data_IF_431001777239
#
_entry.id   IF_431001777239
#
_cell.length_a   1.000
_cell.length_b   1.000
_cell.length_c   1.000
_cell.angle_alpha   90.00
_cell.angle_beta   90.00
_cell.angle_gamma   90.00
#
_symmetry.space_group_name_H-M   'P 1'
#
loop_
_entity.id
_entity.type
_entity.pdbx_description
1 polymer ?
#
# COMPACT_ATOMS: atom_id res chain seq x y z
N UNK A 1 5.37 1.97 -21.70
CA UNK A 1 5.86 1.03 -21.44
C UNK A 1 5.50 -0.12 -22.61
N UNK A 2 5.68 -0.78 -23.31
CA UNK A 2 5.07 -1.62 -24.28
C UNK A 2 4.80 -2.98 -24.17
N UNK A 3 4.41 -3.85 -24.67
CA UNK A 3 3.82 -5.72 -24.73
C UNK A 3 5.40 -6.28 -24.66
N UNK A 4 6.00 -5.78 -25.86
CA UNK A 4 7.12 -6.51 -26.35
C UNK A 4 8.51 -6.04 -25.77
N UNK A 5 8.70 -5.09 -24.87
CA UNK A 5 9.08 -4.81 -23.65
C UNK A 5 8.91 -6.02 -22.65
N UNK A 6 8.10 -6.12 -22.68
CA UNK A 6 7.53 -7.29 -20.80
C UNK A 6 8.21 -8.56 -21.78
N UNK A 7 7.98 -8.74 -22.99
CA UNK A 7 8.59 -10.13 -23.35
C UNK A 7 9.93 -10.16 -23.29
N UNK A 8 10.57 -8.93 -23.92
CA UNK A 8 12.03 -9.31 -23.85
C UNK A 8 12.60 -9.32 -22.81
N UNK A 9 12.12 -9.00 -21.24
CA UNK A 9 12.65 -8.87 -20.29
C UNK A 9 12.17 -10.07 -19.73
N UNK A 10 10.38 -10.61 -19.88
CA UNK A 10 10.73 -12.02 -19.28
C UNK A 10 11.37 -12.98 -20.24
N UNK A 11 11.57 -13.09 -21.34
CA UNK A 11 12.50 -14.17 -21.91
C UNK A 11 14.74 -14.20 -21.56
N UNK A 12 14.69 -12.81 -21.18
CA UNK A 12 15.94 -12.55 -20.17
C UNK A 12 16.18 -12.64 -18.99
N UNK A 13 14.91 -13.66 -18.31
CA UNK A 13 14.80 -13.75 -16.88
C UNK A 13 15.51 -12.01 -16.53
N UNK A 14 15.15 -10.97 -16.74
CA UNK A 14 15.13 -9.48 -16.13
C UNK A 14 13.91 -8.92 -16.12
N UNK A 15 12.67 -9.36 -15.98
CA UNK A 15 11.39 -9.17 -15.85
C UNK A 15 11.10 -9.05 -13.93
N UNK A 16 11.04 -7.87 -13.18
CA UNK A 16 10.13 -7.26 -12.44
C UNK A 16 9.29 -6.97 -11.73
N UNK A 17 8.51 -7.28 -11.33
CA UNK A 17 7.44 -6.41 -10.26
C UNK A 17 6.61 -5.05 -10.58
N UNK A 18 7.60 -4.48 -10.90
CA UNK A 18 8.10 -2.70 -11.29
C UNK A 18 7.64 -2.83 -12.59
N UNK A 19 7.77 -3.74 -13.28
CA UNK A 19 7.71 -3.55 -14.76
C UNK A 19 5.72 -3.69 -15.11
N UNK A 20 5.44 -5.25 -14.31
CA UNK A 20 4.15 -5.35 -14.59
C UNK A 20 3.25 -4.27 -14.01
N UNK A 21 3.61 -3.71 -13.07
CA UNK A 21 2.93 -2.58 -12.02
C UNK A 21 2.66 -1.48 -13.02
N UNK A 22 3.93 -0.81 -13.85
CA UNK A 22 3.86 0.27 -14.60
C UNK A 22 3.32 0.15 -15.87
N UNK A 23 2.73 -1.66 -16.51
CA UNK A 23 2.46 -1.74 -17.36
C UNK A 23 0.58 -1.78 -16.99
N UNK A 24 0.88 -2.22 -15.75
CA UNK A 24 -1.18 -1.93 -15.61
C UNK A 24 -0.86 -0.62 -15.17
N UNK A 25 -0.86 0.13 -14.77
CA UNK A 25 -0.96 1.46 -14.14
C UNK A 25 -1.47 2.44 -15.78
N UNK A 26 -0.54 2.18 -16.63
CA UNK A 26 -0.53 2.52 -17.67
C UNK A 26 -1.78 1.76 -19.02
N UNK A 27 -2.86 1.01 -17.98
CA UNK A 27 -3.75 0.34 -18.74
C UNK A 27 -3.77 -0.77 -20.15
N UNK A 28 -2.33 -1.04 -20.18
CA UNK A 28 -1.93 -1.36 -21.68
C UNK A 28 -2.82 -2.22 -22.48
N UNK A 29 -3.56 -2.03 -23.50
CA UNK A 29 -4.17 -3.27 -23.80
C UNK A 29 -3.72 -4.52 -24.80
N UNK A 30 -4.61 -5.82 -23.85
CA UNK A 30 -3.85 -6.87 -23.98
C UNK A 30 -3.01 -7.25 -23.05
N UNK A 31 -3.09 -6.22 -22.12
CA UNK A 31 -2.00 -6.52 -20.96
C UNK A 31 -2.16 -8.01 -20.01
N UNK A 32 -3.25 -8.25 -19.47
CA UNK A 32 -3.96 -9.72 -18.91
C UNK A 32 -3.58 -10.80 -19.98
N UNK A 33 -3.87 -11.05 -21.37
CA UNK A 33 -3.57 -12.01 -21.71
C UNK A 33 -2.11 -12.29 -22.14
N UNK A 34 -1.57 -11.33 -22.45
CA UNK A 34 0.48 -11.24 -22.51
C UNK A 34 0.99 -12.00 -21.37
N UNK A 35 0.10 -10.89 -20.43
CA UNK A 35 0.93 -11.69 -18.73
C UNK A 35 0.55 -13.39 -18.73
N UNK A 36 -0.74 -13.23 -18.89
CA UNK A 36 -0.92 -14.89 -18.65
C UNK A 36 -0.26 -15.96 -19.56
N UNK A 37 -0.06 -15.42 -20.85
CA UNK A 37 0.80 -16.08 -21.46
C UNK A 37 2.37 -16.21 -21.20
N UNK A 38 2.63 -15.10 -20.75
CA UNK A 38 4.14 -15.21 -20.32
C UNK A 38 3.94 -15.77 -18.82
N UNK A 39 3.63 -16.16 -18.14
CA UNK A 39 3.28 -16.57 -16.74
C UNK A 39 3.37 -18.24 -17.11
N UNK A 40 2.63 -18.84 -18.01
CA UNK A 40 2.65 -19.98 -18.72
C UNK A 40 4.04 -20.30 -19.36
N UNK A 41 4.39 -19.75 -19.87
CA UNK A 41 5.92 -19.81 -20.92
C UNK A 41 6.99 -20.16 -19.92
N UNK A 42 6.82 -19.07 -19.06
CA UNK A 42 7.72 -19.00 -18.03
C UNK A 42 8.02 -19.63 -16.48
N UNK A 43 6.65 -20.50 -16.54
CA UNK A 43 6.50 -21.14 -15.30
C UNK A 43 6.38 -20.04 -13.84
N UNK A 44 5.98 -18.94 -13.93
CA UNK A 44 6.36 -18.38 -12.99
C UNK A 44 5.25 -19.17 -11.65
N UNK A 45 5.92 -18.63 -10.64
CA UNK A 45 5.06 -19.15 -9.02
C UNK A 45 4.20 -18.30 -8.58
N UNK A 46 3.03 -18.83 -8.89
CA UNK A 46 1.72 -18.14 -7.94
C UNK A 46 2.31 -17.95 -6.10
N UNK A 47 3.06 -19.05 -5.63
CA UNK A 47 3.28 -18.64 -4.06
C UNK A 47 4.84 -17.66 -4.02
N UNK A 48 5.19 -17.14 -3.31
CA UNK A 48 6.47 -16.55 -2.71
C UNK A 48 7.69 -18.00 -2.10
N UNK A 49 7.21 -19.16 -1.78
CA UNK A 49 7.34 -20.13 -1.61
C UNK A 49 7.93 -21.13 -2.27
N UNK A 50 8.77 -21.80 -3.04
CA UNK A 50 8.82 -22.72 -4.02
C UNK A 50 8.91 -24.13 -2.59
N UNK A 51 8.10 -25.77 -3.49
CA UNK A 51 8.29 -26.46 -2.38
C UNK A 51 9.52 -27.10 -1.90
N UNK A 52 10.78 -26.41 -2.26
CA UNK A 52 11.93 -26.44 -1.39
C UNK A 52 12.45 -25.45 -0.50
N UNK A 53 11.54 -24.55 -0.04
CA UNK A 53 11.57 -23.28 0.76
C UNK A 53 12.06 -22.24 0.28
N UNK A 54 12.55 -22.27 -1.11
CA UNK A 54 13.33 -21.29 -1.65
C UNK A 54 12.29 -19.99 -1.93
N UNK A 55 12.61 -18.86 -1.35
CA UNK A 55 11.88 -17.63 -1.52
C UNK A 55 11.91 -17.08 -3.16
N UNK A 56 10.44 -17.09 -3.55
CA UNK A 56 10.87 -16.60 -4.99
C UNK A 56 9.88 -15.25 -5.39
N UNK A 57 9.99 -14.46 -6.36
CA UNK A 57 9.05 -12.99 -6.28
C UNK A 57 7.44 -14.09 -7.10
N UNK A 58 6.65 -14.07 -6.54
CA UNK A 58 5.41 -14.58 -7.15
C UNK A 58 4.69 -14.19 -8.40
N UNK A 59 5.82 -13.68 -9.23
CA UNK A 59 5.44 -13.37 -10.85
C UNK A 59 4.22 -13.52 -11.65
N UNK A 60 3.45 -14.36 -11.50
CA UNK A 60 2.18 -15.30 -11.17
C UNK A 60 1.21 -14.57 -10.80
N UNK A 61 1.61 -14.42 -9.66
CA UNK A 61 -0.12 -13.56 -8.42
C UNK A 61 0.34 -12.09 -8.93
N UNK A 62 1.47 -11.31 -9.15
CA UNK A 62 1.59 -9.97 -9.85
C UNK A 62 0.65 -10.28 -10.68
N UNK A 63 0.68 -10.97 -12.02
CA UNK A 63 0.45 -10.75 -13.34
C UNK A 63 -0.93 -11.33 -13.16
N UNK A 64 -1.73 -11.60 -12.69
CA UNK A 64 -3.21 -12.21 -12.11
C UNK A 64 -3.85 -10.79 -11.56
N UNK A 65 -3.15 -10.37 -10.67
CA UNK A 65 -3.91 -8.83 -10.15
C UNK A 65 -3.68 -7.65 -11.04
N UNK A 66 -2.36 -7.54 -11.57
CA UNK A 66 -2.30 -6.72 -12.60
C UNK A 66 -3.00 -6.53 -14.03
N UNK A 67 -2.68 -7.77 -14.19
CA UNK A 67 -4.00 -8.05 -15.35
C UNK A 67 -5.27 -7.62 -15.80
N UNK A 68 -5.76 -8.21 -14.29
CA UNK A 68 -7.28 -7.87 -13.82
C UNK A 68 -7.80 -5.84 -13.97
N UNK A 69 -6.55 -4.99 -13.26
CA UNK A 69 -6.89 -3.93 -13.25
C UNK A 69 -6.72 -3.47 -14.49
N UNK A 70 -5.51 -3.71 -15.05
CA UNK A 70 -5.47 -3.49 -16.57
C UNK A 70 -6.87 -3.17 -17.48
N UNK A 71 -7.57 -4.36 -17.24
CA UNK A 71 -8.89 -5.04 -18.43
C UNK A 71 -9.80 -4.06 -17.30
N UNK A 72 -9.68 -4.13 -16.40
CA UNK A 72 -11.42 -4.08 -15.98
C UNK A 72 -11.45 -2.89 -14.81
N UNK A 73 -10.23 -2.23 -14.33
CA UNK A 73 -9.68 -0.98 -13.72
C UNK A 73 -9.96 -1.82 -11.55
N UNK A 74 -10.27 -0.32 -11.03
CA UNK A 74 -10.07 -0.68 -9.93
C UNK A 74 -11.20 -1.65 -8.79
N UNK A 75 -12.72 -1.71 -9.96
CA UNK A 75 -13.58 -2.44 -9.48
C UNK A 75 -13.08 -4.37 -9.58
N UNK A 76 -12.95 -4.85 -10.38
CA UNK A 76 -11.99 -5.82 -10.16
C UNK A 76 -10.82 -6.17 -8.97
N UNK A 77 -9.92 -5.12 -8.93
CA UNK A 77 -9.23 -4.93 -7.26
C UNK A 77 -10.06 -4.89 -6.10
N UNK A 78 -11.40 -5.21 -6.21
CA UNK A 78 -12.62 -4.98 -5.11
C UNK A 78 -13.08 -6.54 -5.13
N UNK A 79 -13.47 -6.92 -6.29
CA UNK A 79 -13.85 -8.73 -6.48
C UNK A 79 -12.49 -9.74 -5.61
N UNK A 80 -11.10 -9.23 -6.06
CA UNK A 80 -9.81 -9.89 -5.68
C UNK A 80 -9.30 -10.07 -4.59
N UNK A 81 -9.86 -8.71 -3.67
CA UNK A 81 -9.58 -8.61 -2.35
C UNK A 81 -10.03 -9.46 -1.41
N UNK A 82 -11.26 -9.83 -2.09
CA UNK A 82 -11.94 -10.12 -0.48
C UNK A 82 -11.44 -11.72 -0.52
N UNK A 83 -10.35 -12.44 -1.61
CA UNK A 83 -9.50 -13.58 -1.26
C UNK A 83 -8.12 -13.13 -0.38
N UNK A 84 -8.34 -13.59 0.88
CA UNK A 84 -6.85 -13.38 2.35
C UNK A 84 -6.05 -13.48 1.19
N UNK A 85 -5.46 -14.19 0.26
CA UNK A 85 -4.04 -14.60 -0.85
C UNK A 85 -3.88 -13.40 -1.56
N UNK A 86 -4.87 -12.54 -1.80
CA UNK A 86 -4.56 -11.48 -2.83
C UNK A 86 -4.32 -10.09 -1.84
N UNK A 87 -4.89 -10.32 -1.05
CA UNK A 87 -4.85 -8.94 -0.16
C UNK A 87 -3.56 -8.07 -0.39
N UNK A 88 -2.49 -8.86 -0.26
CA UNK A 88 -1.00 -8.38 0.13
C UNK A 88 -0.53 -7.44 -1.78
N UNK A 89 -1.25 -8.10 -2.74
CA UNK A 89 -0.98 -7.54 -4.30
C UNK A 89 -2.00 -6.74 -4.49
N UNK A 90 -3.27 -6.92 -4.05
CA UNK A 90 -4.02 -5.35 -4.04
C UNK A 90 -3.39 -4.23 -3.64
N UNK A 91 -2.76 -4.08 -2.05
CA UNK A 91 -2.30 -3.03 -1.41
C UNK A 91 -1.38 -2.78 -2.62
N UNK A 92 -0.51 -3.65 -2.96
CA UNK A 92 0.97 -3.37 -3.46
C UNK A 92 0.69 -2.27 -4.48
N UNK A 93 -0.49 -2.84 -5.36
CA UNK A 93 -0.89 -2.28 -6.89
C UNK A 93 -1.11 -1.00 -6.59
N UNK A 94 -2.06 -1.06 -5.75
CA UNK A 94 -3.32 0.38 -5.30
C UNK A 94 -2.29 1.08 -4.88
N UNK A 95 -0.87 0.88 -3.84
CA UNK A 95 0.08 1.61 -3.67
C UNK A 95 0.59 2.52 -4.67
N UNK A 96 1.30 1.78 -5.50
CA UNK A 96 1.52 1.73 -7.07
C UNK A 96 1.02 2.91 -7.84
N UNK A 97 -0.82 2.90 -7.45
CA UNK A 97 -1.44 3.88 -8.51
C UNK A 97 -1.11 5.31 -7.90
N UNK A 98 -0.65 5.79 -6.66
CA UNK A 98 -0.29 7.21 -6.09
C UNK A 98 -1.59 7.91 -6.63
N UNK A 99 -2.79 7.55 -6.13
CA UNK A 99 -3.98 8.47 -6.54
C UNK A 99 -5.20 8.45 -5.41
N UNK A 100 -6.17 9.39 -5.80
CA UNK A 100 -6.97 9.56 -5.01
C UNK A 100 -7.72 8.40 -4.51
N UNK A 101 -8.41 7.60 -5.97
CA UNK A 101 -9.22 6.86 -6.51
C UNK A 101 -8.36 5.09 -6.03
N UNK A 102 -7.44 5.16 -5.54
CA UNK A 102 -6.47 4.06 -4.92
C UNK A 102 -6.50 4.21 -3.30
N UNK A 103 -6.49 5.50 -2.82
CA UNK A 103 -7.08 6.04 -1.68
C UNK A 103 -8.50 5.20 -0.88
N UNK A 104 -9.11 5.85 -1.87
CA UNK A 104 -10.51 5.32 -1.67
C UNK A 104 -10.81 3.71 -1.91
N UNK A 105 -10.28 3.23 -2.68
CA UNK A 105 -10.33 1.94 -3.55
C UNK A 105 -9.74 0.92 -1.80
N UNK A 106 -8.78 1.74 -1.33
CA UNK A 106 -8.23 1.04 0.12
C UNK A 106 -9.25 1.11 1.48
N UNK A 107 -9.69 2.18 1.57
CA UNK A 107 -10.66 2.37 2.57
C UNK A 107 -11.82 1.64 2.28
N UNK A 108 -12.32 1.46 1.17
CA UNK A 108 -13.42 0.33 0.81
C UNK A 108 -13.38 -0.97 0.79
N UNK A 109 -12.18 -1.07 0.55
CA UNK A 109 -11.97 -2.76 0.06
C UNK A 109 -12.03 -3.36 1.51
N UNK A 110 -11.08 -2.91 2.33
CA UNK A 110 -10.72 -2.85 3.88
C UNK A 110 -10.98 -2.27 4.93
N UNK A 111 -12.46 -1.78 4.80
CA UNK A 111 -13.27 -1.31 5.78
C UNK A 111 -13.47 -1.50 6.90
N UNK A 112 -14.01 -3.11 6.97
CA UNK A 112 -13.66 -4.23 8.08
C UNK A 112 -12.15 -3.96 8.72
N UNK A 113 -11.10 -4.04 8.24
CA UNK A 113 -10.38 -3.90 8.99
C UNK A 113 -9.45 -3.15 9.94
N UNK A 114 -10.09 -2.03 8.55
CA UNK A 114 -9.86 -0.53 9.72
C UNK A 114 -10.84 -0.30 10.72
N UNK A 115 -11.92 -0.59 10.78
CA UNK A 115 -12.91 -0.92 11.80
C UNK A 115 -12.06 -1.93 12.96
N UNK A 116 -11.65 -2.79 12.87
CA UNK A 116 -11.24 -4.14 13.68
C UNK A 116 -10.00 -4.49 13.22
N UNK A 117 -8.62 -3.71 13.43
CA UNK A 117 -7.43 -3.87 13.57
C UNK A 117 -7.32 -5.01 13.90
N UNK A 118 -7.34 -5.29 15.23
CA UNK A 118 -6.76 -6.34 15.69
C UNK A 118 -7.37 -7.77 15.30
N UNK A 119 -8.41 -7.96 14.23
CA UNK A 119 -8.83 -9.02 13.98
C UNK A 119 -7.59 -9.35 12.68
N UNK A 120 -7.14 -8.44 11.57
CA UNK A 120 -6.52 -8.89 10.35
C UNK A 120 -5.32 -8.11 10.82
N UNK A 121 -4.38 -7.82 11.81
CA UNK A 121 -3.25 -7.59 12.29
C UNK A 121 -2.16 -7.29 10.82
N UNK A 122 -2.16 -8.57 10.06
CA UNK A 122 -1.06 -8.30 9.39
C UNK A 122 -1.28 -7.28 7.88
N UNK A 123 -2.68 -7.38 7.65
CA UNK A 123 -3.32 -6.24 6.90
C UNK A 123 -3.24 -4.96 7.23
N UNK A 124 -3.87 -4.39 8.49
CA UNK A 124 -3.96 -3.36 9.21
C UNK A 124 -2.17 -2.93 9.06
N UNK A 125 -1.15 -3.59 9.67
CA UNK A 125 0.04 -2.66 9.21
C UNK A 125 0.67 -2.59 7.81
N UNK A 126 -0.04 -3.37 6.88
CA UNK A 126 0.28 -3.40 5.27
C UNK A 126 -0.23 -2.08 4.94
N UNK A 127 -1.92 -1.63 5.07
CA UNK A 127 -2.37 -0.60 4.92
C UNK A 127 -1.56 0.37 6.00
N UNK A 128 -1.10 0.14 6.81
CA UNK A 128 -0.24 1.60 7.65
C UNK A 128 0.47 2.29 6.46
N UNK A 129 1.68 1.08 6.42
CA UNK A 129 2.73 1.09 5.10
C UNK A 129 1.99 2.05 3.69
N UNK A 130 0.86 1.62 3.18
CA UNK A 130 0.79 1.87 2.24
C UNK A 130 -0.13 3.19 2.19
N UNK A 131 -0.73 3.33 3.21
CA UNK A 131 -1.10 5.18 3.49
C UNK A 131 -0.11 5.97 3.95
N UNK A 132 0.90 5.68 4.65
CA UNK A 132 2.32 6.02 4.98
C UNK A 132 2.81 6.72 3.47
N UNK A 133 3.19 5.66 2.42
CA UNK A 133 3.60 6.04 1.01
C UNK A 133 2.83 6.84 0.01
N UNK A 134 1.32 6.90 0.12
CA UNK A 134 0.60 7.51 -0.58
C UNK A 134 0.57 8.59 0.01
N UNK A 135 0.35 9.68 1.29
CA UNK A 135 -0.39 10.46 1.86
C UNK A 135 0.57 10.72 2.46
N UNK A 136 2.09 10.23 3.13
CA UNK A 136 2.87 11.20 3.75
C UNK A 136 4.41 11.92 3.59
N UNK A 137 4.77 11.56 1.42
CA UNK A 137 5.70 11.84 1.34
C UNK A 137 5.09 13.52 0.56
N UNK A 138 6.18 14.23 -0.21
CA UNK A 138 6.51 15.03 -0.40
C UNK A 138 5.32 15.17 -1.92
N UNK A 139 5.84 14.54 -2.68
CA UNK A 139 4.95 13.96 -4.34
C UNK A 139 3.79 12.59 -3.85
N UNK A 140 3.46 12.46 -2.85
CA UNK A 140 2.31 11.98 -2.45
C UNK A 140 1.34 12.58 -2.38
N UNK A 141 -0.25 11.49 -2.51
CA UNK A 141 -1.27 11.83 -2.39
C UNK A 141 -1.80 13.29 -1.66
N UNK A 142 -1.85 14.41 -1.95
CA UNK A 142 -2.80 15.24 -0.88
C UNK A 142 -3.99 14.81 -0.60
N UNK A 143 -4.22 14.18 0.64
CA UNK A 143 -5.69 13.41 1.41
C UNK A 143 -6.49 14.64 1.29
N UNK A 144 -7.94 13.95 0.42
CA UNK A 144 -9.26 14.64 1.08
C UNK A 144 -9.68 15.05 2.58
N UNK A 145 -10.37 15.78 3.17
CA UNK A 145 -10.41 15.78 4.30
C UNK A 145 -11.16 14.55 4.70
N UNK A 146 -12.19 13.54 3.96
CA UNK A 146 -12.91 12.69 4.62
C UNK A 146 -11.74 11.58 4.27
N UNK A 147 -10.90 11.01 3.35
CA UNK A 147 -9.74 10.32 3.32
C UNK A 147 -8.73 10.21 4.41
N UNK A 148 -8.49 11.68 5.12
CA UNK A 148 -7.28 12.16 6.44
C UNK A 148 -8.54 11.65 7.44
N UNK A 149 -9.66 11.75 7.97
CA UNK A 149 -10.43 11.57 8.66
C UNK A 149 -10.83 10.48 9.34
N UNK A 150 -10.52 9.23 7.59
CA UNK A 150 -10.90 7.60 7.84
C UNK A 150 -9.67 7.15 8.06
N UNK A 151 -8.54 7.87 7.57
CA UNK A 151 -7.15 7.08 7.89
C UNK A 151 -6.60 7.27 8.85
N UNK A 152 -6.48 8.86 9.30
CA UNK A 152 -6.47 9.37 10.94
C UNK A 152 -7.06 8.71 11.76
N UNK A 153 -8.26 7.81 12.30
CA UNK A 153 -9.25 7.22 12.84
C UNK A 153 -8.70 5.74 12.72
N UNK A 154 -8.61 5.52 11.80
CA UNK A 154 -7.77 3.76 11.64
C UNK A 154 -6.67 3.81 12.42
N UNK A 155 -5.45 4.79 12.33
CA UNK A 155 -4.33 4.78 12.80
C UNK A 155 -4.06 4.63 14.41
N UNK A 156 -5.42 6.06 14.94
CA UNK A 156 -5.51 6.52 16.13
C UNK A 156 -6.19 5.04 16.68
N UNK A 157 -7.20 4.08 16.21
CA UNK A 157 -7.50 2.86 16.67
C UNK A 157 -6.23 1.86 16.45
N UNK A 158 -5.70 1.58 15.44
CA UNK A 158 -4.66 0.88 15.43
C UNK A 158 -3.47 1.17 16.44
N UNK A 159 -3.27 2.06 16.95
CA UNK A 159 -2.10 2.67 18.27
C UNK A 159 -1.70 1.53 19.38
N UNK A 160 -2.98 1.81 19.82
CA UNK A 160 -2.61 1.05 21.11
C UNK A 160 -2.00 -0.78 21.01
N UNK A 161 -2.32 -1.26 19.35
CA UNK A 161 -2.37 -2.79 19.37
C UNK A 161 -0.57 -2.36 18.99
N UNK A 162 0.33 -1.65 18.99
CA UNK A 162 1.49 -1.46 18.76
C UNK A 162 3.01 -1.83 19.47
N UNK A 163 3.28 -3.29 19.40
CA UNK A 163 3.78 -4.21 20.28
C UNK A 163 5.21 -3.20 19.98
N UNK A 164 5.54 -2.86 19.03
CA UNK A 164 7.68 -2.85 19.19
C UNK A 164 7.22 -1.21 18.59
N UNK A 165 8.34 -0.55 18.85
CA UNK A 165 8.86 0.85 18.48
C UNK A 165 8.68 0.84 16.93
N UNK A 166 9.15 0.18 16.19
CA UNK A 166 8.88 -0.09 14.57
C UNK A 166 7.40 0.44 14.16
N UNK A 167 6.69 -0.23 14.54
CA UNK A 167 4.88 0.02 14.81
C UNK A 167 4.93 1.55 15.18
N UNK A 168 5.32 1.86 15.66
CA UNK A 168 4.86 3.35 16.48
C UNK A 168 5.56 4.15 15.88
N UNK A 169 6.53 3.85 15.24
CA UNK A 169 7.16 4.68 14.59
C UNK A 169 6.69 5.14 12.98
N UNK A 170 6.30 3.58 12.18
CA UNK A 170 5.09 3.67 11.32
C UNK A 170 3.99 4.27 11.68
N UNK A 171 3.82 4.36 12.52
CA UNK A 171 2.32 5.55 12.99
C UNK A 171 2.32 6.50 13.30
N UNK A 172 3.24 7.23 13.26
CA UNK A 172 4.06 8.19 13.07
C UNK A 172 4.08 8.84 11.74
N UNK A 173 4.84 7.92 11.31
CA UNK A 173 5.19 8.57 9.90
C UNK A 173 4.12 8.41 8.94
N UNK A 174 2.75 7.52 9.12
CA UNK A 174 1.38 7.60 8.57
C UNK A 174 0.49 9.28 8.99
N UNK A 175 0.67 9.05 10.16
CA UNK A 175 -0.25 10.42 11.09
C UNK A 175 0.67 12.01 10.39
N UNK A 176 1.87 11.91 9.87
CA UNK A 176 2.40 13.06 9.09
C UNK A 176 1.75 13.10 8.02
N UNK A 177 0.63 12.51 7.19
CA UNK A 177 0.21 12.73 6.07
C UNK A 177 -1.52 12.81 6.80
N UNK A 178 -2.17 12.66 7.59
CA UNK A 178 -3.57 12.82 7.76
C UNK A 178 -3.61 13.55 8.49
N UNK A 179 -3.27 13.35 10.32
CA UNK A 179 -2.95 13.94 11.67
C UNK A 179 -3.33 15.32 11.89
N UNK A 180 -3.99 15.59 13.17
CA UNK A 180 -5.06 16.77 13.47
C UNK A 180 -4.16 16.63 14.60
N UNK A 181 -5.02 18.50 15.36
CA UNK A 181 -4.94 18.59 16.73
C UNK A 181 -4.70 17.12 17.44
N UNK A 182 -5.24 16.26 17.35
CA UNK A 182 -6.17 15.14 18.65
C UNK A 182 -4.62 14.26 18.63
N UNK A 183 -3.97 14.28 17.07
CA UNK A 183 -2.42 13.30 16.95
C UNK A 183 -1.26 14.13 17.30
N UNK A 184 -1.50 15.46 17.31
CA UNK A 184 -0.43 16.26 17.80
C UNK A 184 -0.16 15.86 19.88
N UNK A 185 -1.84 16.11 19.84
CA UNK A 185 -1.47 15.88 21.59
C UNK A 185 -1.13 14.70 21.96
N UNK A 186 -1.63 13.55 21.53
CA UNK A 186 -0.97 12.25 21.15
C UNK A 186 0.84 11.79 21.45
N UNK A 187 1.10 12.51 19.76
CA UNK A 187 1.90 12.69 19.64
C UNK A 187 3.43 13.42 20.92
N UNK A 188 2.48 14.50 21.43
CA UNK A 188 3.59 15.28 22.46
C UNK A 188 3.19 14.57 24.20
N UNK A 189 2.06 13.66 24.05
CA UNK A 189 2.18 13.29 25.41
C UNK A 189 2.82 11.85 25.66
N UNK A 190 2.96 11.05 24.26
CA UNK A 190 3.98 9.53 24.05
C UNK A 190 5.00 9.93 24.71
N UNK A 191 5.38 9.01 25.28
CA UNK A 191 6.76 8.46 26.00
C UNK A 191 8.20 8.66 24.79
N UNK A 192 9.03 9.14 25.62
CA UNK A 192 10.36 9.83 24.63
C UNK A 192 10.44 8.01 23.61
N UNK A 193 10.98 8.53 22.29
CA UNK A 193 11.28 7.18 21.60
C UNK A 193 12.66 7.21 21.71
N UNK A 194 13.40 6.11 21.83
CA UNK A 194 14.98 5.92 21.39
C UNK A 194 15.69 6.34 20.31
N UNK A 195 16.92 7.09 20.47
CA UNK A 195 17.62 7.56 19.57
C UNK A 195 17.41 6.37 18.03
N UNK A 196 17.11 6.67 16.96
CA UNK A 196 16.96 7.62 16.36
C UNK A 196 15.68 8.23 15.86
N UNK A 197 14.71 7.18 16.32
CA UNK A 197 12.97 7.56 16.13
C UNK A 197 12.32 8.92 16.73
N UNK A 198 13.18 9.57 17.86
CA UNK A 198 12.50 11.13 18.23
C UNK A 198 12.88 11.60 17.06
N UNK A 199 13.05 11.53 16.04
CA UNK A 199 13.61 12.54 14.78
C UNK A 199 12.39 12.50 14.38
N UNK A 200 11.46 10.97 14.18
CA UNK A 200 10.42 10.68 13.45
C UNK A 200 9.08 11.46 14.00
N UNK A 201 9.60 11.33 15.41
CA UNK A 201 7.60 12.35 16.27
C UNK A 201 8.16 14.09 15.61
N UNK A 202 9.39 14.20 15.86
CA UNK A 202 9.10 15.51 16.08
C UNK A 202 8.83 15.89 14.31
N UNK A 203 9.69 15.63 13.16
CA UNK A 203 8.94 15.30 12.04
C UNK A 203 7.59 15.48 11.72
N UNK A 204 6.92 14.67 12.27
CA UNK A 204 5.52 14.10 12.23
C UNK A 204 4.51 15.03 12.73
N UNK A 205 4.94 15.63 13.81
CA UNK A 205 4.79 17.14 14.81
C UNK A 205 4.55 18.45 14.52
N UNK A 206 6.03 18.63 13.27
CA UNK A 206 5.88 19.56 12.54
C UNK A 206 4.97 19.94 11.30
N UNK A 207 4.90 18.63 10.28
CA UNK A 207 4.05 18.45 9.20
C UNK A 207 2.18 18.60 10.02
N UNK A 208 2.10 18.10 10.74
CA UNK A 208 0.62 18.57 11.37
C UNK A 208 0.31 19.74 11.77
N UNK A 209 1.21 20.18 12.52
CA UNK A 209 1.50 21.67 12.93
C UNK A 209 1.26 22.31 11.52
N UNK A 210 1.99 22.16 10.75
CA UNK A 210 2.20 23.05 9.12
C UNK A 210 0.47 22.98 8.60
N UNK A 211 0.45 22.07 8.21
CA UNK A 211 -1.30 21.91 7.68
C UNK A 211 -2.04 22.08 8.47
N UNK A 212 -2.43 22.42 9.75
CA UNK A 212 -3.03 22.42 10.69
C UNK A 212 -3.60 24.62 10.46
N UNK A 213 -2.42 24.89 10.29
CA UNK A 213 -1.98 26.28 10.02
C UNK A 213 -2.80 26.73 8.77
N UNK A 214 -2.18 25.61 7.25
CA UNK A 214 -2.57 26.27 6.08
C UNK A 214 -4.26 26.23 5.93
N UNK A 215 -5.12 24.96 6.85
CA UNK A 215 -6.39 25.12 6.93
C UNK A 215 -7.13 26.19 7.76
N UNK A 216 -6.44 26.92 8.25
CA UNK A 216 -7.20 28.37 8.62
C UNK A 216 -6.91 29.55 7.83
#
# INVERSE_FOLDING_TARGET
MKLSALRVKARRNTLEVEHILTAAKARLPGLRDELNRLSDECSWSRSPYLPDGTHVVPLAKWAEIAGAYAEEGIDALGVLADDPENVAYVIGLLEELQSHAAVNALMDFFSAVMQRPELAPETAWRLTSAYNLLLSFKDGVVATDEQATAVRTFLMRLLPLATTEHQTCLLFCALRGVGDASSLDFLVSHRDLAPPNETIRMTAMRAIRQRLRNTR
#
